data_IF_932942508503
#
_entry.id   IF_932942508503
#
_cell.length_a   1.000
_cell.length_b   1.000
_cell.length_c   1.000
_cell.angle_alpha   90.00
_cell.angle_beta   90.00
_cell.angle_gamma   90.00
#
_symmetry.space_group_name_H-M   'P 1'
#
loop_
_entity.id
_entity.type
_entity.pdbx_description
1 polymer ?
#
# COMPACT_ATOMS: atom_id res chain seq x y z
N UNK A 1 9.61 -32.15 42.33
CA UNK A 1 9.35 -30.77 41.96
C UNK A 1 10.09 -30.47 40.81
N UNK A 2 9.58 -30.68 39.42
CA UNK A 2 10.48 -30.44 38.31
C UNK A 2 9.45 -29.40 37.76
N UNK A 3 9.99 -28.26 37.08
CA UNK A 3 9.57 -26.88 36.87
C UNK A 3 9.22 -27.23 35.04
N UNK A 4 7.81 -26.99 34.86
CA UNK A 4 7.48 -26.95 33.35
C UNK A 4 7.75 -25.51 33.35
N UNK A 5 8.60 -25.92 32.34
CA UNK A 5 8.79 -24.21 31.42
C UNK A 5 7.50 -24.30 30.18
N UNK A 6 6.96 -23.98 30.45
CA UNK A 6 5.45 -23.58 29.31
C UNK A 6 6.01 -22.80 28.53
N UNK A 7 6.66 -22.94 27.20
CA UNK A 7 6.94 -21.92 26.74
C UNK A 7 5.71 -21.55 25.60
N UNK A 8 5.04 -20.58 25.98
CA UNK A 8 4.25 -19.49 24.96
C UNK A 8 5.09 -18.93 23.75
N UNK A 9 4.67 -19.72 22.90
CA UNK A 9 4.89 -19.28 21.57
C UNK A 9 3.73 -18.90 20.92
N UNK A 10 3.66 -17.56 21.01
CA UNK A 10 2.39 -16.83 20.39
C UNK A 10 3.06 -15.91 19.48
N UNK A 11 3.69 -16.21 18.18
CA UNK A 11 3.86 -15.18 17.52
C UNK A 11 2.63 -15.40 16.45
N UNK A 12 1.82 -14.42 16.44
CA UNK A 12 0.65 -14.60 15.73
C UNK A 12 1.35 -13.56 14.78
N UNK A 13 1.38 -13.90 13.32
CA UNK A 13 1.80 -12.79 12.79
C UNK A 13 0.45 -11.31 12.75
N UNK A 14 1.15 -10.48 12.87
CA UNK A 14 0.37 -9.05 12.68
C UNK A 14 -0.87 -8.66 11.37
N UNK A 15 -1.85 -8.03 11.72
CA UNK A 15 -3.22 -7.71 11.29
C UNK A 15 -2.60 -6.50 10.30
N UNK A 16 -3.09 -6.18 9.23
CA UNK A 16 -2.43 -5.09 8.33
C UNK A 16 -3.55 -4.42 8.68
N UNK A 17 -3.49 -2.95 9.40
CA UNK A 17 -4.40 -1.83 9.87
C UNK A 17 -5.30 -0.76 8.84
N UNK A 18 -6.37 -0.94 9.01
CA UNK A 18 -7.35 -0.37 8.45
C UNK A 18 -8.20 0.55 8.67
N UNK A 19 -8.65 1.60 8.00
CA UNK A 19 -9.73 2.19 8.03
C UNK A 19 -10.71 2.59 7.24
N UNK A 20 -11.88 2.58 7.48
CA UNK A 20 -13.03 2.49 6.37
C UNK A 20 -12.65 3.88 5.21
N UNK A 21 -12.51 3.41 3.90
CA UNK A 21 -12.67 4.43 3.12
C UNK A 21 -13.39 4.69 1.68
N UNK A 22 -13.82 6.01 1.39
CA UNK A 22 -14.66 5.80 0.27
C UNK A 22 -14.09 6.36 -0.79
N UNK A 23 -13.57 6.04 -2.02
CA UNK A 23 -13.00 6.95 -3.39
C UNK A 23 -14.07 7.37 -3.92
N UNK A 24 -13.36 9.08 -3.72
CA UNK A 24 -13.80 9.94 -4.62
C UNK A 24 -13.71 9.76 -5.90
N UNK A 25 -14.28 9.99 -7.13
CA UNK A 25 -14.23 10.37 -8.40
C UNK A 25 -13.10 11.83 -8.02
N UNK A 26 -13.04 11.58 -9.04
CA UNK A 26 -11.58 13.03 -9.27
C UNK A 26 -11.93 13.53 -10.56
N UNK A 27 -11.60 14.90 -10.04
CA UNK A 27 -11.70 15.94 -11.60
C UNK A 27 -10.51 16.25 -11.29
N UNK A 28 -9.58 16.39 -10.36
CA UNK A 28 -7.98 17.30 -10.46
C UNK A 28 -6.84 16.69 -11.10
N UNK A 29 -6.05 17.75 -11.23
CA UNK A 29 -4.95 18.30 -12.26
C UNK A 29 -3.78 17.27 -12.27
N UNK A 30 -4.01 16.38 -11.73
CA UNK A 30 -2.87 14.94 -11.81
C UNK A 30 -2.95 14.21 -12.80
N UNK A 31 -1.67 13.40 -12.82
CA UNK A 31 -1.25 12.93 -14.22
C UNK A 31 -2.50 11.31 -13.70
N UNK A 32 -3.16 10.55 -15.07
CA UNK A 32 -3.65 9.99 -14.81
C UNK A 32 -3.12 8.59 -14.88
N UNK A 33 -2.18 8.22 -15.64
CA UNK A 33 -0.90 7.50 -15.33
C UNK A 33 0.23 8.19 -15.44
N UNK A 34 1.20 7.09 -14.16
CA UNK A 34 2.45 6.96 -13.77
C UNK A 34 3.11 5.85 -13.45
N UNK A 35 4.30 6.08 -14.36
CA UNK A 35 5.41 4.91 -13.67
C UNK A 35 6.31 5.23 -12.80
N UNK A 36 6.86 4.18 -11.93
CA UNK A 36 7.83 4.55 -10.93
C UNK A 36 9.38 4.06 -11.86
N UNK A 37 9.62 5.17 -11.16
CA UNK A 37 10.85 5.56 -12.48
C UNK A 37 12.29 4.72 -11.50
N UNK A 38 12.10 4.12 -10.08
CA UNK A 38 13.24 3.58 -9.01
C UNK A 38 12.58 2.79 -8.28
N UNK A 39 13.20 1.38 -8.12
CA UNK A 39 12.72 0.38 -7.60
C UNK A 39 12.57 0.84 -6.06
N UNK A 40 11.10 0.71 -5.03
CA UNK A 40 11.31 1.45 -3.89
C UNK A 40 10.73 -0.36 -3.17
N UNK A 41 11.53 -0.56 -1.94
CA UNK A 41 11.03 -1.40 -0.88
C UNK A 41 10.40 -0.28 0.11
N UNK A 42 9.01 -1.14 0.37
CA UNK A 42 8.70 -0.66 1.44
C UNK A 42 8.33 -1.87 2.68
N UNK A 43 7.92 -1.05 4.02
CA UNK A 43 7.68 -1.88 4.83
C UNK A 43 6.44 -1.56 5.58
N UNK A 44 5.61 -2.25 5.90
CA UNK A 44 4.45 -2.54 6.81
C UNK A 44 4.88 -2.35 7.83
N UNK A 45 3.38 -2.32 8.67
CA UNK A 45 3.26 -2.03 9.84
C UNK A 45 3.60 -3.41 10.25
N UNK A 46 3.03 -4.71 9.87
CA UNK A 46 3.10 -5.92 9.77
C UNK A 46 4.40 -6.80 10.16
N UNK A 47 5.72 -5.77 9.81
CA UNK A 47 7.20 -6.28 9.92
C UNK A 47 7.11 -6.90 8.06
N UNK A 48 6.50 -7.02 7.11
CA UNK A 48 6.30 -7.74 5.69
C UNK A 48 7.15 -6.31 4.88
N UNK A 49 7.95 -6.97 4.20
CA UNK A 49 8.13 -6.15 3.09
C UNK A 49 7.78 -6.26 1.56
N UNK A 50 7.48 -5.25 1.23
CA UNK A 50 6.73 -5.12 -0.45
C UNK A 50 8.12 -4.35 -1.89
N UNK A 51 8.26 -4.94 -2.62
CA UNK A 51 9.14 -4.49 -3.70
C UNK A 51 8.24 -3.26 -4.60
N UNK A 52 7.83 -2.37 -4.30
CA UNK A 52 7.27 -1.41 -5.92
C UNK A 52 8.82 -1.66 -7.05
N UNK A 53 8.50 -2.31 -8.21
CA UNK A 53 9.24 -2.33 -8.99
C UNK A 53 9.47 -1.42 -10.30
N UNK A 54 10.28 -1.11 -10.12
CA UNK A 54 11.08 0.08 -11.69
C UNK A 54 10.57 -0.46 -13.02
N UNK A 55 9.94 0.72 -13.35
CA UNK A 55 9.05 0.28 -14.57
C UNK A 55 7.67 -0.04 -14.35
N UNK A 56 7.18 -0.05 -13.24
CA UNK A 56 5.58 -0.26 -13.26
C UNK A 56 4.87 0.92 -13.53
N UNK A 57 3.88 0.21 -14.12
CA UNK A 57 2.59 0.94 -14.14
C UNK A 57 1.49 1.33 -13.28
N UNK A 58 0.72 2.35 -13.32
CA UNK A 58 -0.25 2.83 -12.66
C UNK A 58 -1.36 3.59 -12.65
N UNK A 59 -2.33 3.34 -12.96
CA UNK A 59 -3.10 4.29 -13.56
C UNK A 59 -4.55 4.83 -12.81
N UNK A 60 -4.81 6.38 -11.77
CA UNK A 60 -5.27 6.84 -11.17
C UNK A 60 -6.83 6.60 -11.13
N UNK A 61 -7.52 6.65 -10.04
CA UNK A 61 -8.72 5.54 -10.49
C UNK A 61 -9.60 6.64 -9.01
N UNK A 62 -9.35 7.72 -8.16
CA UNK A 62 -10.04 8.76 -7.35
C UNK A 62 -8.95 8.93 -6.65
N UNK A 63 -9.72 9.86 -5.33
CA UNK A 63 -8.70 10.18 -4.41
C UNK A 63 -9.71 9.66 -3.01
N UNK A 64 -8.51 9.86 -1.91
CA UNK A 64 -8.99 9.81 -0.19
C UNK A 64 -8.05 11.13 0.16
N UNK A 65 -8.75 11.74 1.16
CA UNK A 65 -8.01 12.72 2.28
C UNK A 65 -6.50 12.70 2.18
N UNK A 66 -6.22 11.20 2.36
CA UNK A 66 -4.91 11.43 2.50
C UNK A 66 -3.93 11.18 1.06
N UNK A 67 -4.49 11.09 0.01
CA UNK A 67 -3.70 11.45 -1.19
C UNK A 67 -4.62 10.84 -2.78
N UNK A 68 -3.62 11.03 -3.72
CA UNK A 68 -4.12 10.31 -5.23
C UNK A 68 -4.25 9.27 -5.08
N UNK A 69 -5.07 8.06 -5.60
CA UNK A 69 -5.14 6.48 -5.66
C UNK A 69 -5.05 6.23 -6.92
N UNK A 70 -3.80 5.25 -6.86
CA UNK A 70 -3.46 4.81 -8.17
C UNK A 70 -3.67 3.10 -8.47
N UNK A 71 -4.17 2.51 -9.36
CA UNK A 71 -4.34 1.02 -8.88
C UNK A 71 -3.02 0.73 -9.93
N UNK A 72 -2.51 -0.36 -10.12
CA UNK A 72 -1.84 -1.15 -11.09
C UNK A 72 -2.31 -0.87 -12.51
N UNK A 73 -1.59 -1.35 -13.07
CA UNK A 73 -1.83 -1.90 -14.80
C UNK A 73 -1.16 -3.03 -15.00
N UNK A 74 -1.96 -4.18 -15.35
CA UNK A 74 -1.11 -5.23 -16.16
C UNK A 74 -0.85 -5.95 -15.42
N UNK A 75 -0.47 -5.97 -14.01
CA UNK A 75 -0.66 -6.98 -12.74
C UNK A 75 -1.00 -6.81 -11.51
N UNK A 76 -1.39 -7.85 -10.31
CA UNK A 76 -2.54 -7.50 -9.45
C UNK A 76 -1.35 -6.77 -8.10
N UNK A 77 -1.15 -5.69 -7.15
CA UNK A 77 0.14 -5.47 -6.37
C UNK A 77 -1.28 -5.95 -4.58
N UNK A 78 -0.03 -6.76 -3.93
CA UNK A 78 -1.44 -6.77 -2.65
C UNK A 78 0.05 -6.71 -1.66
N UNK A 79 -0.54 -6.33 -0.50
CA UNK A 79 0.74 -6.39 1.09
C UNK A 79 -0.08 -7.73 2.05
N UNK A 80 0.52 -7.58 2.50
CA UNK A 80 -0.18 -8.53 3.58
C UNK A 80 0.89 -8.78 5.02
N UNK A 81 0.01 -9.40 6.22
CA UNK A 81 0.35 -9.57 7.13
C UNK A 81 -0.32 -11.07 7.82
N UNK A 82 -1.32 -11.09 8.49
CA UNK A 82 -2.30 -12.26 8.47
C UNK A 82 -2.78 -13.01 6.73
N UNK A 83 -3.44 -12.29 6.44
CA UNK A 83 -3.80 -12.27 5.03
C UNK A 83 -3.17 -11.16 4.08
N UNK A 84 -3.33 -11.67 2.58
CA UNK A 84 -3.47 -10.90 1.56
C UNK A 84 -4.09 -10.06 0.91
N UNK A 85 -4.18 -8.71 0.70
CA UNK A 85 -5.10 -7.96 0.35
C UNK A 85 -4.49 -7.19 -0.83
N UNK A 86 -5.61 -7.96 -2.03
CA UNK A 86 -5.11 -6.44 -3.30
C UNK A 86 -4.65 -5.11 -2.34
N UNK A 87 -4.43 -4.10 -3.50
CA UNK A 87 -3.51 -2.70 -2.99
C UNK A 87 -3.18 -2.18 -4.11
N UNK A 88 -3.76 -0.79 -3.69
CA UNK A 88 -4.08 0.28 -4.54
C UNK A 88 -2.70 1.44 -3.89
N UNK A 89 -1.81 2.31 -4.60
CA UNK A 89 -1.49 3.24 -4.31
C UNK A 89 -1.93 4.29 -3.83
N UNK A 90 -1.65 4.83 -2.12
CA UNK A 90 -2.18 6.34 -2.09
C UNK A 90 -0.79 7.04 -1.88
N UNK A 91 -0.97 8.06 -2.82
CA UNK A 91 -0.22 8.98 -3.04
C UNK A 91 -0.13 10.71 -2.92
N UNK A 92 0.73 11.06 -1.90
CA UNK A 92 0.44 12.41 -1.39
C UNK A 92 1.89 13.71 -2.10
N UNK A 93 1.41 13.76 -3.00
CA UNK A 93 2.83 14.78 -3.47
C UNK A 93 3.56 13.44 -4.52
N UNK A 94 5.22 13.25 -3.54
CA UNK A 94 6.36 12.86 -4.23
C UNK A 94 6.21 11.59 -3.46
N UNK A 95 5.44 11.23 -2.51
CA UNK A 95 5.58 10.53 -1.52
C UNK A 95 4.54 9.33 -1.27
N UNK A 96 4.61 7.83 -1.17
CA UNK A 96 3.79 6.67 -0.88
C UNK A 96 3.29 6.96 0.72
N UNK A 97 2.06 6.93 0.98
CA UNK A 97 1.75 7.17 2.55
C UNK A 97 0.62 6.45 2.85
N UNK A 98 0.27 5.33 1.65
CA UNK A 98 -0.24 3.79 2.68
C UNK A 98 -1.23 3.42 1.37
N UNK A 99 -2.16 2.40 1.52
CA UNK A 99 -2.96 2.13 0.31
C UNK A 99 -4.36 1.87 0.75
N UNK A 100 -4.77 1.89 -0.38
CA UNK A 100 -6.88 1.98 -0.83
C UNK A 100 -6.54 -0.04 -1.03
N UNK A 101 -7.61 -0.72 0.00
CA UNK A 101 -7.83 -1.70 -0.22
C UNK A 101 -9.44 -1.89 -1.28
N UNK A 102 -9.20 -2.41 -2.14
CA UNK A 102 -10.51 -2.37 -2.97
C UNK A 102 -11.88 -3.27 -2.63
N UNK A 103 -10.95 -4.63 -2.32
CA UNK A 103 -12.00 -5.52 -1.60
C UNK A 103 -12.71 -4.84 -0.30
N UNK A 104 -12.37 -3.95 0.75
CA UNK A 104 -12.94 -3.86 2.07
C UNK A 104 -12.78 -2.33 1.92
N UNK A 105 -12.75 -1.71 1.21
CA UNK A 105 -13.27 -0.17 0.83
C UNK A 105 -12.77 0.33 1.94
N UNK A 106 -11.34 0.25 1.81
CA UNK A 106 -10.53 0.79 3.45
C UNK A 106 -9.54 1.46 2.96
N UNK A 107 -8.81 2.63 3.55
CA UNK A 107 -7.06 2.68 3.79
C UNK A 107 -6.60 1.77 4.25
N UNK A 108 -5.19 1.80 4.45
CA UNK A 108 -4.20 1.35 5.52
C UNK A 108 -2.77 2.11 4.93
N UNK A 109 -2.95 2.80 6.20
CA UNK A 109 -1.62 3.71 6.73
C UNK A 109 -0.23 2.93 6.22
N UNK A 110 0.99 3.28 5.52
CA UNK A 110 2.06 3.37 6.46
C UNK A 110 2.66 3.84 7.17
N UNK A 111 3.46 3.15 8.02
CA UNK A 111 4.20 3.88 9.45
C UNK A 111 4.64 5.19 8.90
N UNK A 112 5.71 4.83 7.96
CA UNK A 112 6.34 6.08 7.31
C UNK A 112 6.16 6.35 6.19
N UNK A 113 6.06 7.43 5.65
CA UNK A 113 6.22 7.77 4.18
C UNK A 113 7.54 7.76 3.59
N UNK A 114 6.71 6.66 2.04
CA UNK A 114 7.96 6.97 1.41
C UNK A 114 8.09 7.62 0.56
N UNK A 115 9.44 8.46 0.00
CA UNK A 115 9.63 9.00 -1.07
C UNK A 115 9.60 7.78 -2.31
N UNK A 116 9.10 8.17 -3.43
CA UNK A 116 9.18 7.52 -4.53
C UNK A 116 8.95 8.41 -5.82
N UNK A 117 9.91 8.17 -6.86
CA UNK A 117 9.81 8.85 -8.27
C UNK A 117 9.01 8.15 -8.95
N UNK A 118 8.43 9.06 -9.73
CA UNK A 118 7.40 9.00 -10.61
C UNK A 118 7.38 9.96 -11.89
N UNK A 119 6.98 9.37 -13.15
CA UNK A 119 7.16 9.59 -14.01
C UNK A 119 5.26 9.87 -14.84
N UNK A 120 5.29 10.33 -15.64
CA UNK A 120 4.17 10.19 -16.48
C UNK A 120 4.59 9.27 -17.81
N UNK A 121 3.29 8.50 -17.43
CA UNK A 121 3.26 6.81 -18.53
C UNK A 121 2.21 7.66 -19.47
N UNK A 122 2.79 7.02 -21.33
CA UNK A 122 1.45 7.25 -21.78
C UNK A 122 0.59 6.25 -22.28
#
# INVERSE_FOLDING_TARGET
MACIAVACLGACAPMVSTAPAALATDSGTGPSRIQLKSATEIRLETGYTRMLAAGSNWQRVGTLPQGAVYRPVGTIFTIEGRQVHEAYLVIAGQRLVGFYLPGEQAFSPLSTAVSITTGESQ
#
